data_IF_372870024725
#
_entry.id   IF_372870024725
#
_cell.length_a   1.000
_cell.length_b   1.000
_cell.length_c   1.000
_cell.angle_alpha   90.00
_cell.angle_beta   90.00
_cell.angle_gamma   90.00
#
_symmetry.space_group_name_H-M   'P 1'
#
loop_
_entity.id
_entity.type
_entity.pdbx_description
1 polymer ?
#
# COMPACT_ATOMS: atom_id res chain seq x y z
N UNK A 1 12.24 -4.13 7.25
CA UNK A 1 11.02 -3.73 6.41
C UNK A 1 11.67 -3.39 5.14
N UNK A 2 12.57 -3.24 4.51
CA UNK A 2 13.04 -3.26 3.25
C UNK A 2 13.18 -4.29 2.70
N UNK A 3 14.08 -5.26 3.56
CA UNK A 3 14.50 -6.41 2.72
C UNK A 3 13.42 -7.42 2.23
N UNK A 4 12.26 -6.92 3.03
CA UNK A 4 11.42 -8.01 2.74
C UNK A 4 10.19 -6.85 1.50
N UNK A 5 10.37 -6.37 1.76
CA UNK A 5 10.08 -5.16 -0.04
C UNK A 5 10.69 -5.50 -1.22
N UNK A 6 11.61 -5.41 -1.21
CA UNK A 6 13.05 -5.73 -2.19
C UNK A 6 12.63 -6.81 -2.89
N UNK A 7 12.25 -7.84 -2.18
CA UNK A 7 12.17 -9.40 -2.26
C UNK A 7 10.89 -9.29 -3.05
N UNK A 8 9.49 -8.65 -2.45
CA UNK A 8 8.39 -8.79 -3.21
C UNK A 8 8.38 -8.40 -4.73
N UNK A 9 9.04 -6.87 -4.49
CA UNK A 9 9.32 -6.47 -5.84
C UNK A 9 10.05 -7.65 -7.02
N UNK A 10 10.95 -7.87 -6.36
CA UNK A 10 11.73 -8.91 -7.40
C UNK A 10 10.87 -10.24 -7.75
N UNK A 11 10.05 -10.94 -6.90
CA UNK A 11 9.44 -11.81 -7.14
C UNK A 11 8.03 -11.43 -8.01
N UNK A 12 7.20 -10.51 -7.56
CA UNK A 12 6.60 -9.63 -8.36
C UNK A 12 6.71 -9.25 -9.88
N UNK A 13 7.86 -8.72 -10.05
CA UNK A 13 8.07 -8.41 -11.71
C UNK A 13 8.56 -9.77 -12.61
N UNK A 14 9.25 -10.48 -12.02
CA UNK A 14 9.06 -11.67 -12.42
C UNK A 14 8.01 -12.21 -12.54
N UNK A 15 7.16 -12.69 -11.87
CA UNK A 15 6.24 -13.47 -11.76
C UNK A 15 4.91 -12.62 -13.28
N UNK A 16 5.56 -11.02 -13.31
CA UNK A 16 4.93 -10.52 -13.88
C UNK A 16 4.76 -10.61 -15.58
N UNK A 17 6.37 -11.17 -15.36
CA UNK A 17 6.51 -11.43 -16.75
C UNK A 17 6.45 -13.03 -17.77
N UNK A 18 6.30 -13.61 -16.11
CA UNK A 18 5.29 -14.97 -16.41
C UNK A 18 4.11 -14.99 -16.89
N UNK A 19 3.18 -14.23 -16.14
CA UNK A 19 1.78 -14.33 -16.16
C UNK A 19 1.40 -13.77 -17.79
N UNK A 20 2.64 -12.77 -18.00
CA UNK A 20 2.34 -11.93 -19.27
C UNK A 20 2.07 -13.07 -20.48
N UNK A 21 3.41 -13.67 -20.44
CA UNK A 21 3.97 -15.24 -21.80
C UNK A 21 2.36 -15.87 -22.00
N UNK A 22 1.89 -16.05 -20.32
CA UNK A 22 0.85 -17.31 -20.59
C UNK A 22 -0.76 -16.54 -20.43
N UNK A 23 -0.64 -15.37 -21.08
CA UNK A 23 -2.02 -14.77 -21.04
C UNK A 23 -2.62 -14.62 -19.78
N UNK A 24 -2.43 -14.54 -18.58
CA UNK A 24 -2.92 -14.94 -17.35
C UNK A 24 -3.07 -13.47 -17.11
N UNK A 25 -4.44 -13.07 -15.94
CA UNK A 25 -4.16 -11.33 -15.94
C UNK A 25 -2.89 -11.27 -14.71
N UNK A 26 -2.59 -10.03 -14.66
CA UNK A 26 -1.45 -9.47 -13.54
C UNK A 26 -2.10 -9.61 -12.21
N UNK A 27 -0.69 -10.35 -11.35
CA UNK A 27 -1.71 -10.27 -10.23
C UNK A 27 -0.99 -9.51 -8.93
N UNK A 28 -1.88 -8.87 -8.06
CA UNK A 28 -1.83 -7.53 -7.87
C UNK A 28 -0.76 -7.87 -6.51
N UNK A 29 0.08 -7.13 -6.56
CA UNK A 29 0.96 -6.56 -4.81
C UNK A 29 0.34 -6.00 -4.20
N UNK A 30 0.13 -6.66 -2.39
CA UNK A 30 -0.79 -6.02 -1.45
C UNK A 30 0.12 -6.26 -0.07
N UNK A 31 0.82 -4.83 0.53
CA UNK A 31 1.47 -4.96 1.44
C UNK A 31 0.96 -4.92 2.49
N UNK A 32 0.93 -5.54 3.54
CA UNK A 32 -0.28 -5.66 5.29
C UNK A 32 0.87 -5.62 5.85
N UNK A 33 0.64 -4.29 6.79
CA UNK A 33 1.39 -4.15 7.88
C UNK A 33 0.61 -4.46 9.34
N UNK A 34 0.41 -4.53 10.68
CA UNK A 34 0.08 -4.57 11.90
C UNK A 34 0.41 -2.94 12.43
N UNK A 35 1.43 -3.13 11.95
CA UNK A 35 1.73 -1.18 12.87
C UNK A 35 1.37 0.11 12.17
N UNK A 36 0.89 0.32 13.02
CA UNK A 36 -0.49 1.60 12.65
C UNK A 36 0.41 2.80 12.39
N UNK A 37 1.40 3.35 13.06
CA UNK A 37 2.17 4.31 12.43
C UNK A 37 2.66 4.41 11.51
N UNK A 38 3.45 3.01 11.07
CA UNK A 38 3.79 2.57 9.91
C UNK A 38 2.96 2.95 8.47
N UNK A 39 1.65 2.50 8.38
CA UNK A 39 0.44 2.01 7.46
C UNK A 39 0.14 4.01 7.70
N UNK A 40 0.27 4.60 8.99
CA UNK A 40 -0.24 6.36 8.53
C UNK A 40 0.74 6.86 7.67
N UNK A 41 1.90 6.50 8.10
CA UNK A 41 3.29 6.97 7.58
C UNK A 41 3.71 6.73 5.99
N UNK A 42 2.75 5.85 5.51
CA UNK A 42 2.69 4.90 3.96
C UNK A 42 1.83 5.48 3.07
N UNK A 43 0.14 5.89 4.40
CA UNK A 43 -0.94 6.35 3.23
C UNK A 43 -1.11 7.62 3.17
N UNK A 44 -1.04 8.49 4.57
CA UNK A 44 -0.96 9.78 5.03
C UNK A 44 0.24 10.45 5.02
N UNK A 45 0.55 11.63 4.18
CA UNK A 45 1.58 12.63 4.19
C UNK A 45 2.43 13.11 5.86
N UNK A 46 2.45 11.80 6.79
CA UNK A 46 2.94 11.41 7.47
C UNK A 46 4.38 11.77 7.17
N UNK A 47 5.25 11.93 8.91
CA UNK A 47 6.77 12.19 8.55
C UNK A 47 7.20 11.50 9.67
N UNK A 48 8.64 11.04 9.62
CA UNK A 48 9.15 10.45 10.50
C UNK A 48 10.53 11.07 10.78
N UNK A 49 11.31 11.34 11.40
CA UNK A 49 12.65 11.98 12.23
C UNK A 49 13.39 11.22 11.93
N UNK A 50 13.16 9.40 11.89
CA UNK A 50 14.19 8.39 11.00
C UNK A 50 14.62 8.74 10.02
N UNK A 51 16.10 8.72 10.11
CA UNK A 51 16.34 9.70 8.37
C UNK A 51 16.51 8.10 7.69
N UNK A 52 16.85 7.01 7.86
CA UNK A 52 16.81 5.79 7.05
C UNK A 52 15.81 5.52 6.32
N UNK A 53 14.59 5.07 7.61
CA UNK A 53 13.02 5.30 7.38
C UNK A 53 12.68 5.96 6.25
N UNK A 54 12.96 6.79 6.46
CA UNK A 54 12.78 8.17 5.53
C UNK A 54 12.48 7.54 3.77
N UNK A 55 14.21 7.06 4.01
CA UNK A 55 14.40 6.67 2.41
C UNK A 55 12.99 5.85 2.08
N UNK A 56 13.04 4.50 2.95
CA UNK A 56 12.75 3.45 2.91
C UNK A 56 10.86 3.88 2.26
N UNK A 57 10.25 4.70 3.25
CA UNK A 57 9.12 4.86 3.13
C UNK A 57 8.75 6.13 1.81
N UNK A 58 9.90 6.69 1.12
CA UNK A 58 9.40 7.13 -0.44
C UNK A 58 9.56 6.79 -0.97
N UNK A 59 10.66 5.60 -1.07
CA UNK A 59 10.65 4.35 -2.25
C UNK A 59 9.21 3.50 -1.95
N UNK A 60 8.67 3.48 -1.28
CA UNK A 60 7.94 2.61 -0.77
C UNK A 60 6.36 3.51 -1.67
N UNK A 61 6.13 4.75 -1.19
CA UNK A 61 5.72 5.59 -1.95
C UNK A 61 5.48 6.24 -3.40
N UNK A 62 6.68 5.85 -3.75
CA UNK A 62 6.98 6.05 -5.23
C UNK A 62 6.28 4.69 -6.04
N UNK A 63 6.53 3.54 -5.56
CA UNK A 63 6.20 2.33 -5.85
C UNK A 63 4.51 2.16 -5.23
N UNK A 64 4.37 2.24 -4.43
CA UNK A 64 2.66 2.93 -4.39
C UNK A 64 1.99 3.63 -5.46
N UNK A 65 2.39 4.80 -5.93
CA UNK A 65 2.51 5.96 -6.82
C UNK A 65 2.37 5.21 -8.41
N UNK A 66 3.26 4.33 -8.80
CA UNK A 66 3.44 4.08 -10.11
C UNK A 66 2.80 2.86 -10.01
N UNK A 67 1.85 1.96 -9.23
CA UNK A 67 1.20 0.79 -9.20
C UNK A 67 1.80 -0.37 -9.47
N UNK A 68 3.07 -0.37 -8.76
CA UNK A 68 3.93 -1.60 -8.69
C UNK A 68 2.97 -2.36 -7.38
N UNK A 69 2.62 -1.48 -6.44
CA UNK A 69 1.94 -1.76 -5.00
C UNK A 69 0.61 -1.51 -5.43
N UNK A 70 -0.41 -2.40 -5.41
CA UNK A 70 -1.99 -2.27 -5.52
C UNK A 70 -2.95 -1.73 -3.95
N UNK A 71 -2.59 -2.02 -3.29
CA UNK A 71 -2.98 -1.77 -1.89
C UNK A 71 -2.32 -1.88 -1.05
N UNK A 72 -1.63 -1.12 0.34
CA UNK A 72 -1.66 -0.93 1.37
C UNK A 72 -3.13 -1.18 2.60
N UNK A 73 -3.07 -1.85 3.62
CA UNK A 73 -3.29 -2.41 4.17
C UNK A 73 -3.06 -2.40 5.67
N UNK A 74 -3.80 -2.06 6.11
CA UNK A 74 -3.48 -2.13 7.84
C UNK A 74 -4.01 -3.42 8.68
N UNK A 75 -3.41 -4.03 9.14
CA UNK A 75 -4.36 -5.28 9.65
C UNK A 75 -3.97 -6.12 11.10
N UNK A 76 -4.75 -6.78 11.74
CA UNK A 76 -4.38 -6.79 12.93
C UNK A 76 -3.48 -8.04 13.12
N UNK A 77 -2.44 -7.56 14.38
CA UNK A 77 -1.24 -8.13 14.22
C UNK A 77 -0.92 -9.82 15.08
N UNK A 78 -2.58 -9.55 15.52
CA UNK A 78 -2.41 -11.62 15.55
C UNK A 78 -2.69 -12.80 15.03
N UNK A 79 -3.22 -11.60 13.33
CA UNK A 79 -3.46 -12.46 12.06
C UNK A 79 -2.14 -12.69 11.39
N UNK A 80 -1.39 -11.38 11.52
CA UNK A 80 -0.20 -11.50 10.42
C UNK A 80 1.04 -12.48 10.80
N UNK A 81 1.05 -13.36 9.86
CA UNK A 81 1.97 -14.68 9.84
C UNK A 81 3.83 -13.94 9.85
N UNK A 82 3.87 -12.70 9.51
CA UNK A 82 5.32 -12.04 9.42
C UNK A 82 6.02 -12.17 10.90
N UNK A 83 4.76 -11.74 11.86
CA UNK A 83 4.93 -11.37 13.28
C UNK A 83 5.90 -12.76 13.48
N UNK A 84 5.99 -13.60 13.10
CA UNK A 84 6.45 -15.12 14.12
C UNK A 84 7.69 -15.11 13.38
N UNK A 85 7.63 -14.24 11.97
CA UNK A 85 9.34 -14.48 11.91
C UNK A 85 10.03 -13.39 12.36
N UNK A 86 9.27 -12.74 12.74
CA UNK A 86 10.80 -11.75 14.05
C UNK A 86 10.85 -11.89 14.86
N UNK A 87 10.10 -13.08 15.60
CA UNK A 87 9.97 -14.03 17.26
C UNK A 87 10.50 -15.11 17.38
N UNK A 88 10.84 -15.72 18.68
CA UNK A 88 11.78 -16.79 18.59
C UNK A 88 10.10 -18.14 18.95
N UNK A 89 8.66 -17.26 18.81
CA UNK A 89 7.97 -18.29 19.01
C UNK A 89 6.78 -18.17 17.43
N UNK A 90 6.52 -19.40 17.31
CA UNK A 90 5.38 -19.30 15.95
C UNK A 90 3.93 -18.68 16.58
N UNK A 91 3.19 -17.97 15.65
CA UNK A 91 2.19 -17.59 16.13
C UNK A 91 0.40 -18.23 15.26
N UNK A 92 -0.57 -17.96 16.26
CA UNK A 92 -1.73 -19.01 15.51
C UNK A 92 -1.84 -18.53 13.52
N UNK A 93 -1.25 -17.46 13.42
CA UNK A 93 -1.58 -17.21 11.90
C UNK A 93 -0.55 -17.91 10.89
N UNK A 94 0.30 -17.94 11.69
CA UNK A 94 1.70 -19.20 10.66
C UNK A 94 1.30 -20.50 11.02
N UNK A 95 0.78 -20.92 11.95
CA UNK A 95 0.10 -22.21 12.15
C UNK A 95 -0.59 -22.55 11.29
N UNK A 96 -1.68 -22.00 11.08
CA UNK A 96 -3.00 -22.24 10.15
C UNK A 96 -2.69 -22.06 8.65
N UNK A 97 -1.70 -21.38 8.24
CA UNK A 97 -1.07 -20.85 7.08
C UNK A 97 -0.27 -21.87 6.72
N UNK A 98 0.39 -22.89 7.65
CA UNK A 98 1.01 -23.88 6.93
C UNK A 98 0.18 -25.42 7.30
N UNK A 99 -0.50 -25.20 7.64
CA UNK A 99 -1.70 -26.40 8.45
C UNK A 99 -2.70 -26.72 7.63
N UNK A 100 -3.07 -25.18 6.81
CA UNK A 100 -4.69 -25.66 6.05
C UNK A 100 -4.23 -25.23 4.64
N UNK A 101 -3.11 -24.26 4.47
CA UNK A 101 -2.58 -23.44 2.97
C UNK A 101 -3.13 -22.37 2.90
N UNK A 102 -4.46 -21.78 4.07
CA UNK A 102 -5.47 -21.04 3.91
C UNK A 102 -4.50 -19.60 5.13
N UNK A 103 -4.77 -18.58 4.70
CA UNK A 103 -5.00 -17.22 5.84
C UNK A 103 -5.67 -16.29 5.82
N UNK A 104 -6.48 -16.39 6.84
CA UNK A 104 -7.53 -15.11 7.12
C UNK A 104 -6.96 -14.37 8.11
N UNK A 105 -6.74 -12.68 7.71
CA UNK A 105 -6.18 -11.73 8.31
C UNK A 105 -7.55 -10.92 8.27
N UNK A 106 -7.91 -10.39 9.72
CA UNK A 106 -8.53 -8.88 9.40
C UNK A 106 -7.83 -7.80 8.97
N UNK A 107 -8.76 -7.46 8.13
CA UNK A 107 -8.26 -5.80 7.95
C UNK A 107 -8.51 -4.90 8.25
N UNK A 108 -8.24 -3.97 9.13
CA UNK A 108 -8.56 -2.73 10.09
C UNK A 108 -8.73 -1.44 9.37
N UNK A 109 -8.09 -1.03 8.15
CA UNK A 109 -7.85 -0.16 7.37
C UNK A 109 -6.87 -0.35 5.82
N UNK A 110 -7.77 0.18 5.06
CA UNK A 110 -7.00 0.50 3.77
C UNK A 110 -7.31 1.41 2.88
N UNK A 111 -6.67 1.97 1.81
CA UNK A 111 -6.65 3.04 1.08
C UNK A 111 -7.52 2.63 -0.87
N UNK A 112 -8.89 2.79 -0.55
CA UNK A 112 -10.12 2.84 -1.33
C UNK A 112 -9.51 3.44 -2.63
N UNK A 113 -8.55 3.45 -4.07
CA UNK A 113 -8.70 4.07 -5.38
C UNK A 113 -9.43 4.22 -5.98
N UNK A 114 -10.51 3.49 -6.53
CA UNK A 114 -11.34 3.32 -7.06
C UNK A 114 -12.92 4.33 -6.55
N UNK A 115 -12.87 4.75 -5.11
CA UNK A 115 -13.82 5.26 -5.29
C UNK A 115 -13.22 6.78 -4.61
N UNK A 116 -12.78 7.55 -5.28
CA UNK A 116 -12.78 9.41 -5.93
C UNK A 116 -13.76 9.68 -5.72
N UNK A 117 -14.39 10.03 -4.08
CA UNK A 117 -14.81 10.64 -3.62
C UNK A 117 -14.64 12.54 -4.53
N UNK A 118 -15.46 12.53 -5.84
CA UNK A 118 -14.97 14.32 -6.16
C UNK A 118 -15.43 15.13 -4.29
N UNK A 119 -14.33 15.46 -4.30
CA UNK A 119 -13.96 16.35 -3.07
C UNK A 119 -13.71 18.18 -3.82
N UNK A 120 -15.40 18.79 -3.16
CA UNK A 120 -15.91 19.77 -4.18
C UNK A 120 -15.39 21.11 -4.26
N UNK A 121 -13.54 20.92 -4.12
CA UNK A 121 -13.09 21.97 -3.99
C UNK A 121 -12.55 22.58 -5.26
N UNK A 122 -12.03 21.70 -5.99
CA UNK A 122 -11.67 22.26 -7.35
C UNK A 122 -12.01 23.13 -8.63
N UNK A 123 -13.78 22.87 -8.90
CA UNK A 123 -14.53 23.82 -9.53
C UNK A 123 -14.43 25.44 -9.19
N UNK A 124 -14.42 25.80 -7.76
CA UNK A 124 -14.07 27.40 -7.55
C UNK A 124 -13.59 28.27 -8.30
N UNK A 125 -12.66 27.91 -8.89
CA UNK A 125 -11.39 28.77 -9.64
C UNK A 125 -11.39 28.55 -11.10
N UNK A 126 -11.73 28.19 -11.64
CA UNK A 126 -11.99 28.72 -12.97
C UNK A 126 -12.83 29.57 -13.89
N UNK A 127 -14.07 30.03 -13.06
CA UNK A 127 -15.23 30.70 -13.24
C UNK A 127 -14.71 32.21 -13.20
N UNK A 128 -13.60 32.68 -12.62
CA UNK A 128 -13.35 34.20 -12.16
C UNK A 128 -12.26 35.15 -13.08
N UNK A 129 -11.91 34.44 -14.06
CA UNK A 129 -11.21 35.28 -14.74
C UNK A 129 -11.94 35.95 -16.50
N UNK A 130 -12.75 35.94 -16.33
CA UNK A 130 -13.30 35.90 -17.94
C UNK A 130 -14.52 37.24 -18.22
N UNK A 131 -14.30 37.78 -17.13
CA UNK A 131 -15.00 39.43 -17.13
C UNK A 131 -14.57 40.71 -16.70
N UNK A 132 -13.47 41.09 -17.36
CA UNK A 132 -13.61 42.51 -17.33
C UNK A 132 -14.77 43.27 -17.52
N UNK A 133 -15.04 44.76 -17.06
CA UNK A 133 -16.19 45.70 -17.43
C UNK A 133 -15.61 46.24 -18.55
N UNK A 134 -16.06 46.27 -19.70
CA UNK A 134 -16.31 47.58 -20.60
C UNK A 134 -17.74 48.30 -20.42
N UNK A 135 -17.42 49.98 -20.41
CA UNK A 135 -18.24 50.40 -20.63
C UNK A 135 -19.04 51.16 -19.43
N UNK A 136 -19.03 52.43 -18.99
CA UNK A 136 -19.39 53.58 -19.32
C UNK A 136 -18.37 54.69 -19.40
#
# INVERSE_FOLDING_TARGET
MVGGFDIAIALSTTIRQIVQNLNIPPIPMVICTDSRSLYDCLVKLGTTNEKRLMIDIMSLRESYENREIQEIRWINGKDNPADACTKKTPNQALQKLVSTNHLTVKVEAFVDRLNKVQQPEDVAQSEKEGQGPDKA
#
